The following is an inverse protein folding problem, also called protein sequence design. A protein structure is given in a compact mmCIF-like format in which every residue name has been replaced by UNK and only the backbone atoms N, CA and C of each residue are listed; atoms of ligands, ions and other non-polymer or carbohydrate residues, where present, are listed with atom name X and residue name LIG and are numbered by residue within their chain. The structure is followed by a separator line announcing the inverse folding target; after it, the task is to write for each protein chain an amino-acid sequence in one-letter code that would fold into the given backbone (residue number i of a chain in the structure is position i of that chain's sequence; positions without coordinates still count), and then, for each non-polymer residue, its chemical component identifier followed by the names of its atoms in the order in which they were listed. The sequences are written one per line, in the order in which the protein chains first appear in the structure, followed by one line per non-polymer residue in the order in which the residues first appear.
data_IF_723881128325
#
_entry.id   IF_723881128325
#
_cell.length_a   1.000
_cell.length_b   1.000
_cell.length_c   1.000
_cell.angle_alpha   90.00
_cell.angle_beta   90.00
_cell.angle_gamma   90.00
#
_symmetry.space_group_name_H-M   'P 1'
#
loop_
_entity.id
_entity.type
_entity.pdbx_description
1 polymer ?
#
# COMPACT_ATOMS: atom_id res chain seq x y z
N UNK A 1 -13.43 10.29 -0.23
CA UNK A 1 -12.13 10.87 -0.60
C UNK A 1 -11.39 9.18 -1.10
N UNK A 2 -11.31 8.52 0.09
CA UNK A 2 -10.53 7.24 -0.35
C UNK A 2 -10.46 5.86 -1.55
N UNK A 3 -11.58 6.43 -1.82
CA UNK A 3 -12.80 5.15 -2.94
C UNK A 3 -11.69 6.30 -4.36
N UNK A 4 -11.62 7.48 -4.20
CA UNK A 4 -10.71 7.81 -5.13
C UNK A 4 -9.64 7.48 -5.54
N UNK A 5 -9.22 7.59 -4.41
CA UNK A 5 -7.27 7.40 -4.48
C UNK A 5 -7.42 5.79 -4.89
N UNK A 6 -8.42 4.59 -4.52
CA UNK A 6 -8.43 3.51 -4.43
C UNK A 6 -8.64 3.44 -6.19
N UNK A 7 -9.30 3.95 -6.41
CA UNK A 7 -9.55 3.62 -8.04
C UNK A 7 -8.13 4.14 -9.09
N UNK A 8 -7.67 5.32 -8.59
CA UNK A 8 -6.75 5.62 -9.25
C UNK A 8 -5.18 4.75 -9.07
N UNK A 9 -5.62 4.36 -7.98
CA UNK A 9 -4.14 3.10 -7.62
C UNK A 9 -4.62 1.74 -8.32
N UNK A 10 -5.95 1.02 -8.50
CA UNK A 10 -6.12 0.22 -9.58
C UNK A 10 -5.94 0.54 -11.10
N UNK A 11 -6.31 1.80 -11.39
CA UNK A 11 -5.92 2.23 -12.90
C UNK A 11 -4.32 2.00 -13.00
N UNK A 12 -3.48 2.41 -12.51
CA UNK A 12 -2.32 2.26 -12.44
C UNK A 12 -1.57 0.90 -12.28
N UNK A 13 -2.08 0.14 -11.52
CA UNK A 13 -1.68 -1.65 -11.10
C UNK A 13 -2.40 -2.52 -12.79
N UNK A 14 -3.71 -1.78 -13.00
CA UNK A 14 -3.59 -2.32 -14.57
C UNK A 14 -3.12 -2.06 -15.50
N UNK A 15 -2.60 -0.76 -15.69
CA UNK A 15 -2.09 -0.40 -16.80
C UNK A 15 -0.46 -0.54 -16.74
N UNK A 16 -0.05 -0.91 -15.46
CA UNK A 16 1.53 -1.68 -14.71
C UNK A 16 1.15 -3.31 -15.62
N UNK A 17 0.28 -4.03 -15.37
CA UNK A 17 0.29 -5.04 -16.06
C UNK A 17 0.53 -5.39 -17.03
N UNK A 18 -0.68 -4.12 -18.18
CA UNK A 18 -0.82 -4.50 -19.42
C UNK A 18 0.57 -4.05 -20.16
N UNK A 19 1.34 -3.28 -19.74
CA UNK A 19 2.56 -2.36 -19.86
C UNK A 19 3.69 -4.06 -19.95
N UNK A 20 3.55 -5.07 -18.85
CA UNK A 20 4.49 -5.64 -18.24
C UNK A 20 4.66 -6.73 -19.81
N UNK A 21 3.25 -6.90 -19.78
CA UNK A 21 2.79 -7.98 -21.37
C UNK A 21 3.73 -7.53 -22.83
N UNK A 22 3.98 -6.05 -22.50
CA UNK A 22 4.49 -6.01 -23.65
C UNK A 22 6.39 -5.48 -23.49
N UNK A 23 7.02 -6.01 -22.60
CA UNK A 23 8.05 -5.77 -22.62
C UNK A 23 8.57 -7.42 -22.34
N UNK A 24 8.07 -8.31 -21.95
CA UNK A 24 8.71 -9.62 -20.98
C UNK A 24 9.41 -9.52 -19.82
N UNK A 25 9.64 -8.19 -19.02
CA UNK A 25 10.53 -7.72 -18.24
C UNK A 25 9.64 -7.54 -16.46
N UNK A 26 9.09 -7.56 -16.28
CA UNK A 26 8.40 -7.70 -15.57
C UNK A 26 6.96 -8.94 -14.74
N UNK A 27 7.30 -9.33 -13.82
CA UNK A 27 6.30 -10.61 -13.11
C UNK A 27 5.50 -9.88 -12.72
N UNK A 28 4.16 -10.44 -13.30
CA UNK A 28 2.81 -10.17 -13.12
C UNK A 28 2.81 -10.63 -11.67
N UNK A 29 2.99 -11.97 -11.01
CA UNK A 29 2.64 -12.04 -9.28
C UNK A 29 3.84 -10.84 -8.68
N UNK A 30 4.79 -10.68 -8.79
CA UNK A 30 5.48 -9.63 -8.28
C UNK A 30 4.33 -8.26 -8.23
N UNK A 31 3.79 -7.63 -8.97
CA UNK A 31 2.39 -6.75 -8.99
C UNK A 31 1.63 -7.15 -8.18
N UNK A 32 1.16 -8.66 -8.56
CA UNK A 32 -0.29 -8.90 -7.38
C UNK A 32 0.31 -8.64 -6.21
N UNK A 33 1.82 -9.01 -6.13
CA UNK A 33 1.96 -9.25 -4.65
C UNK A 33 2.13 -7.78 -4.03
N UNK A 34 2.36 -7.10 -4.35
CA UNK A 34 2.71 -5.48 -4.38
C UNK A 34 0.97 -5.37 -3.66
N UNK A 35 0.30 -4.87 -4.56
CA UNK A 35 -1.02 -4.91 -4.77
C UNK A 35 -1.95 -5.02 -3.56
N UNK A 36 -1.57 -7.01 -3.31
CA UNK A 36 -1.74 -7.15 -2.29
C UNK A 36 -1.68 -6.90 -0.83
N UNK A 37 -0.27 -6.42 -0.92
CA UNK A 37 0.00 -5.33 0.54
C UNK A 37 0.28 -4.10 0.58
N UNK A 38 -0.34 -3.77 -0.72
CA UNK A 38 -1.13 -1.97 -0.80
C UNK A 38 -2.50 -2.02 0.10
N UNK A 39 -3.16 -3.05 -0.09
CA UNK A 39 -4.60 -2.92 0.15
C UNK A 39 -5.15 -4.05 1.29
N UNK A 40 -3.70 -4.29 1.85
CA UNK A 40 -4.35 -5.59 2.77
C UNK A 40 -5.16 -4.67 4.20
N UNK A 41 -6.17 -5.63 5.02
CA UNK A 41 -6.99 -4.89 5.69
C UNK A 41 -6.13 -3.76 6.77
N UNK A 42 -5.06 -3.94 7.16
CA UNK A 42 -4.24 -3.03 8.06
C UNK A 42 -3.02 -2.43 7.47
N UNK A 43 -2.52 -1.27 7.62
CA UNK A 43 -1.38 -0.61 7.37
C UNK A 43 -0.39 -0.21 8.71
N UNK A 44 0.72 -0.24 8.57
CA UNK A 44 1.56 0.05 9.37
C UNK A 44 1.77 2.13 9.42
N UNK A 45 1.10 2.11 10.68
CA UNK A 45 1.33 3.85 10.98
C UNK A 45 2.14 4.62 11.96
N UNK A 46 3.16 5.23 11.13
CA UNK A 46 4.38 5.60 11.58
C UNK A 46 3.95 6.32 12.93
N UNK A 47 4.67 6.12 14.41
CA UNK A 47 4.31 7.48 15.37
C UNK A 47 4.90 8.27 15.38
N UNK A 48 5.06 9.43 14.57
CA UNK A 48 5.90 10.25 14.69
C UNK A 48 6.04 11.01 15.57
N UNK A 49 4.55 11.78 16.24
CA UNK A 49 4.51 12.48 17.47
C UNK A 49 5.23 11.63 18.28
N UNK A 50 4.39 10.27 18.67
CA UNK A 50 5.26 9.41 19.92
C UNK A 50 6.46 9.60 20.09
N UNK A 51 7.26 9.19 18.82
CA UNK A 51 8.79 8.89 18.66
C UNK A 51 9.43 10.60 19.04
N UNK A 52 8.99 11.52 18.94
CA UNK A 52 9.15 12.57 19.09
C UNK A 52 9.04 13.01 20.58
N UNK A 53 8.10 12.50 21.33
CA UNK A 53 7.67 12.73 22.91
C UNK A 53 8.62 11.57 23.68
N UNK A 54 9.45 10.73 22.98
CA UNK A 54 9.90 9.31 24.01
C UNK A 54 11.61 9.88 23.45
N UNK A 55 11.82 10.82 22.80
CA UNK A 55 13.45 11.13 22.51
C UNK A 55 13.99 9.77 21.35
N UNK A 56 13.18 8.90 21.10
CA UNK A 56 13.42 7.63 20.25
C UNK A 56 13.18 8.19 18.89
N UNK A 57 13.87 8.86 18.52
CA UNK A 57 13.66 9.63 16.99
C UNK A 57 14.93 8.51 16.13
N UNK A 58 15.24 7.87 16.78
CA UNK A 58 16.18 7.08 15.97
C UNK A 58 15.59 5.27 16.32
N UNK A 59 14.28 4.88 17.09
CA UNK A 59 13.62 3.98 16.79
C UNK A 59 12.29 4.30 16.34
N UNK A 60 12.23 3.31 15.21
CA UNK A 60 11.10 3.25 14.46
C UNK A 60 9.63 2.50 14.87
N UNK A 61 8.73 3.74 15.98
CA UNK A 61 7.34 2.99 16.59
C UNK A 61 6.42 3.17 15.47
N UNK A 62 6.06 1.73 14.98
CA UNK A 62 4.50 1.38 14.37
C UNK A 62 3.52 0.48 15.16
N UNK A 63 2.69 1.19 14.55
CA UNK A 63 1.28 0.76 14.84
C UNK A 63 0.08 0.11 13.49
N UNK A 64 -0.29 -0.83 13.98
CA UNK A 64 -1.46 -1.18 12.88
C UNK A 64 -2.84 -0.56 12.41
N UNK A 65 -3.09 0.28 11.88
CA UNK A 65 -4.24 1.00 11.92
C UNK A 65 -5.05 0.11 10.39
N UNK A 66 -6.66 0.09 10.20
CA UNK A 66 -7.07 0.06 9.49
C UNK A 66 -6.93 1.01 7.82
N UNK A 67 -6.53 0.25 6.64
CA UNK A 67 -6.73 0.71 5.66
C UNK A 67 -8.03 1.01 4.47
N UNK A 68 -7.47 2.81 4.68
CA UNK A 68 -9.03 3.08 4.27
C UNK A 68 -8.71 2.65 2.32
N UNK A 69 -7.57 2.09 2.30
CA UNK A 69 -7.57 1.48 0.71
C UNK A 69 -8.32 0.08 0.63
N UNK A 70 -8.51 -0.36 1.82
CA UNK A 70 -9.10 -1.67 1.57
C UNK A 70 -10.52 -1.77 1.33
N UNK A 71 -11.05 -2.87 0.77
CA UNK A 71 -12.27 -3.09 0.15
C UNK A 71 -12.59 -4.97 0.88
N UNK A 72 -13.59 -4.42 1.50
CA UNK A 72 -14.13 -6.03 1.79
C UNK A 72 -14.65 -6.01 0.60
N UNK A 73 -14.58 -7.81 -0.12
CA UNK A 73 -15.23 -8.42 -1.44
C UNK A 73 -16.35 -8.52 -0.82
N UNK A 74 -17.37 -7.99 -0.99
CA UNK A 74 -18.97 -8.58 -1.07
C UNK A 74 -18.90 -9.22 -2.07
#
# INVERSE_FOLDING_TARGET
MWYIVRDVLDNIFDQLVLSTHKSNQVNENRINEIKDTMFAPFIDYKCVTTMRLEDEAHHYTYIKVNNPLYRENN
#
